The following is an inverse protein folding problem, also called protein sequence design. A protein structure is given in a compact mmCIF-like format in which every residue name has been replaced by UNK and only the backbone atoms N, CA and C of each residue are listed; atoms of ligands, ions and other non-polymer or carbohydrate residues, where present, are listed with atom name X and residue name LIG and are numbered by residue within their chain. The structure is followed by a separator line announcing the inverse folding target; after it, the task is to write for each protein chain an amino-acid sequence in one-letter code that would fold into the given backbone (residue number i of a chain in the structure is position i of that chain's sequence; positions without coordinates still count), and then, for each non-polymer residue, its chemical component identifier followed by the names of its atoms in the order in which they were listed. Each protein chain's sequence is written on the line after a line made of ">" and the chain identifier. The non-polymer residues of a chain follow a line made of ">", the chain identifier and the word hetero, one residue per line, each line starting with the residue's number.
data_IF_478986972689
#
_entry.id   IF_478986972689
#
_cell.length_a   1.000
_cell.length_b   1.000
_cell.length_c   1.000
_cell.angle_alpha   90.00
_cell.angle_beta   90.00
_cell.angle_gamma   90.00
#
_symmetry.space_group_name_H-M   'P 1'
#
loop_
_entity.id
_entity.type
_entity.pdbx_description
1 polymer ?
#
# COMPACT_ATOMS: atom_id res chain seq x y z
N UNK A 1 -9.86 -7.69 -41.16
CA UNK A 1 -8.95 -7.05 -40.52
C UNK A 1 -10.04 -6.26 -39.64
N UNK A 2 -9.64 -6.67 -37.63
CA UNK A 2 -11.03 -6.47 -36.90
C UNK A 2 -10.49 -4.44 -36.56
N UNK A 3 -11.44 -3.96 -36.51
CA UNK A 3 -11.48 -2.51 -36.32
C UNK A 3 -10.50 -2.65 -34.68
N UNK A 4 -9.02 -1.71 -34.73
CA UNK A 4 -8.41 -2.23 -33.34
C UNK A 4 -9.21 -1.23 -32.78
N UNK A 5 -10.01 -1.30 -31.47
CA UNK A 5 -10.87 -0.70 -30.77
C UNK A 5 -10.13 0.61 -30.23
N UNK A 6 -10.72 1.86 -30.77
CA UNK A 6 -10.28 3.14 -30.86
C UNK A 6 -10.30 3.43 -29.46
N UNK A 7 -9.13 3.33 -28.66
CA UNK A 7 -8.78 3.48 -26.95
C UNK A 7 -9.93 5.06 -27.26
N UNK A 8 -11.29 4.61 -26.21
CA UNK A 8 -12.20 5.58 -25.38
C UNK A 8 -11.47 6.56 -24.56
N UNK A 9 -10.84 7.44 -24.69
CA UNK A 9 -10.34 8.38 -23.69
C UNK A 9 -11.25 8.18 -22.75
N UNK A 10 -10.75 7.59 -21.39
CA UNK A 10 -11.14 8.29 -20.61
C UNK A 10 -11.68 9.26 -19.60
N UNK A 11 -12.70 8.96 -19.42
CA UNK A 11 -13.71 10.56 -18.37
C UNK A 11 -12.67 10.99 -17.80
N UNK A 12 -12.01 12.44 -17.81
CA UNK A 12 -11.11 12.94 -17.18
C UNK A 12 -11.07 13.49 -16.12
N UNK A 13 -12.60 13.40 -15.16
CA UNK A 13 -12.83 13.10 -13.95
C UNK A 13 -12.51 11.73 -13.52
N UNK A 14 -12.33 10.50 -13.98
CA UNK A 14 -12.14 9.44 -13.24
C UNK A 14 -10.35 9.63 -13.25
N UNK A 15 -9.81 10.23 -14.56
CA UNK A 15 -8.19 10.10 -14.70
C UNK A 15 -7.87 11.57 -13.22
N UNK A 16 -8.46 12.44 -13.18
CA UNK A 16 -7.95 13.12 -11.69
C UNK A 16 -8.33 12.83 -10.45
N UNK A 17 -9.36 11.83 -10.37
CA UNK A 17 -9.36 10.80 -9.32
C UNK A 17 -8.50 9.98 -9.21
N UNK A 18 -8.01 9.09 -9.93
CA UNK A 18 -6.90 8.00 -9.81
C UNK A 18 -5.51 9.08 -9.98
N UNK A 19 -5.27 10.30 -10.39
CA UNK A 19 -4.21 11.12 -10.28
C UNK A 19 -3.84 11.40 -8.56
N UNK A 20 -4.92 11.61 -7.90
CA UNK A 20 -5.40 11.95 -6.88
C UNK A 20 -5.22 11.35 -5.66
N UNK A 21 -6.06 10.01 -5.99
CA UNK A 21 -5.07 8.48 -5.17
C UNK A 21 -3.96 8.40 -5.15
N UNK A 22 -3.35 8.24 -6.40
CA UNK A 22 -1.84 7.59 -6.29
C UNK A 22 -0.85 8.70 -5.91
N UNK A 23 -1.10 10.08 -5.88
CA UNK A 23 -0.43 10.40 -5.29
C UNK A 23 -0.50 11.28 -3.33
N UNK A 24 -1.81 11.05 -2.81
CA UNK A 24 -2.09 10.43 -1.74
C UNK A 24 -1.40 8.92 -1.31
N UNK A 25 -1.52 8.24 -1.87
CA UNK A 25 -0.76 6.52 -2.01
C UNK A 25 0.74 7.07 -1.38
N UNK A 26 1.49 7.87 -2.79
CA UNK A 26 3.00 8.26 -2.59
C UNK A 26 3.25 8.79 -1.31
N UNK A 27 2.23 10.12 -0.97
CA UNK A 27 2.63 11.27 0.19
C UNK A 27 2.93 10.06 1.30
N UNK A 28 1.38 8.96 1.63
CA UNK A 28 1.24 7.90 2.65
C UNK A 28 2.82 6.99 2.92
N UNK A 29 2.86 6.26 1.59
CA UNK A 29 4.08 5.66 1.88
C UNK A 29 5.71 6.12 1.82
N UNK A 30 6.03 7.32 1.63
CA UNK A 30 6.84 7.84 1.95
C UNK A 30 7.38 8.83 3.21
N UNK A 31 6.60 9.33 3.64
CA UNK A 31 6.06 9.68 5.03
C UNK A 31 6.21 8.53 5.99
N UNK A 32 5.59 7.48 5.63
CA UNK A 32 5.65 6.38 6.83
C UNK A 32 6.68 5.40 6.93
N UNK A 33 6.39 4.40 5.20
CA UNK A 33 7.66 3.12 4.99
C UNK A 33 8.84 3.74 5.34
N UNK A 34 8.88 4.66 4.84
CA UNK A 34 10.53 5.43 5.00
C UNK A 34 11.40 5.71 6.41
N UNK A 35 10.33 5.71 7.13
CA UNK A 35 11.16 5.73 8.62
C UNK A 35 10.75 4.78 9.57
N UNK A 36 9.96 3.58 9.47
CA UNK A 36 9.90 2.25 9.90
C UNK A 36 11.41 1.62 10.52
N UNK A 37 12.40 1.70 9.43
CA UNK A 37 13.48 1.24 9.55
C UNK A 37 14.41 2.03 10.66
N UNK A 38 14.66 3.28 10.43
CA UNK A 38 14.98 4.28 11.27
C UNK A 38 14.57 4.13 12.51
N UNK A 39 13.27 3.84 12.66
CA UNK A 39 12.71 3.74 14.07
C UNK A 39 13.47 2.55 14.66
N UNK A 40 13.46 1.26 13.53
CA UNK A 40 14.05 0.14 14.44
C UNK A 40 15.59 0.33 14.88
N UNK A 41 15.97 1.00 13.89
CA UNK A 41 17.64 1.40 13.99
C UNK A 41 17.77 2.24 15.70
N UNK A 42 17.06 3.07 15.81
CA UNK A 42 16.88 3.86 17.29
C UNK A 42 16.64 3.03 18.43
N UNK A 43 16.04 1.79 18.26
CA UNK A 43 15.54 1.03 19.28
C UNK A 43 16.55 -0.02 19.48
N UNK A 44 17.45 -0.03 18.89
CA UNK A 44 18.68 -1.03 18.76
C UNK A 44 18.51 -2.42 17.78
N UNK A 45 17.59 -2.68 17.12
CA UNK A 45 17.24 -3.52 16.20
C UNK A 45 18.78 -4.20 15.74
N UNK A 46 18.82 -5.49 15.56
CA UNK A 46 19.96 -5.39 14.98
C UNK A 46 19.77 -5.79 13.06
N UNK A 47 21.10 -5.57 12.02
CA UNK A 47 21.15 -4.93 11.15
C UNK A 47 20.24 -6.94 10.13
N UNK A 48 20.32 -7.69 10.93
CA UNK A 48 19.77 -8.68 10.37
C UNK A 48 17.41 -8.67 10.28
N UNK A 49 17.35 -8.12 11.69
CA UNK A 49 16.24 -8.20 11.64
C UNK A 49 15.91 -6.31 10.30
N UNK A 50 16.62 -5.95 10.40
CA UNK A 50 16.27 -4.60 9.76
C UNK A 50 15.94 -4.83 8.45
N UNK A 51 16.92 -5.82 7.42
CA UNK A 51 16.97 -6.58 6.68
C UNK A 51 15.36 -7.20 6.22
N UNK A 52 15.10 -8.29 7.60
CA UNK A 52 14.12 -8.72 7.30
C UNK A 52 12.78 -8.17 6.97
N UNK A 53 13.07 -6.49 7.87
CA UNK A 53 11.73 -5.56 8.03
C UNK A 53 11.47 -4.80 7.31
N UNK A 54 12.63 -4.59 6.12
CA UNK A 54 12.56 -3.68 4.98
C UNK A 54 12.36 -4.53 3.66
N UNK A 55 12.92 -6.21 3.75
CA UNK A 55 12.47 -6.68 2.54
C UNK A 55 11.52 -7.70 2.50
N UNK A 56 10.70 -7.92 3.44
CA UNK A 56 9.89 -8.78 4.00
C UNK A 56 8.33 -8.55 3.59
N UNK A 57 7.98 -7.81 4.13
CA UNK A 57 6.72 -6.80 3.58
C UNK A 57 6.60 -5.88 2.31
N UNK A 58 7.71 -5.55 1.71
CA UNK A 58 7.76 -5.48 0.43
C UNK A 58 7.42 -6.23 -0.62
N UNK A 59 8.04 -7.82 -0.70
CA UNK A 59 8.16 -8.93 -1.21
C UNK A 59 6.93 -9.40 -1.10
N UNK A 60 5.88 -9.35 -0.08
CA UNK A 60 4.68 -9.91 0.34
C UNK A 60 3.25 -9.22 -0.38
N UNK A 61 3.85 -7.75 -0.49
CA UNK A 61 3.22 -6.75 -0.71
C UNK A 61 3.28 -6.75 -2.58
N UNK A 62 4.41 -7.31 -3.31
CA UNK A 62 4.65 -7.33 -4.69
C UNK A 62 3.91 -8.80 -4.91
N UNK A 63 4.02 -9.37 -4.43
CA UNK A 63 2.88 -10.85 -4.36
C UNK A 63 1.72 -10.70 -4.74
N UNK A 64 1.28 -9.83 -3.43
CA UNK A 64 -0.15 -9.60 -3.38
C UNK A 64 -1.01 -8.42 -4.18
N UNK A 65 -0.23 -7.32 -5.10
CA UNK A 65 0.08 -7.18 -6.47
C UNK A 65 -0.49 -7.35 -7.50
N UNK A 66 0.35 -8.77 -7.50
CA UNK A 66 0.34 -9.68 -8.48
C UNK A 66 -0.53 -10.44 -8.89
N UNK A 67 -1.32 -10.73 -7.48
CA UNK A 67 -3.43 -11.53 -7.39
C UNK A 67 -4.07 -10.51 -7.46
N UNK A 68 -3.21 -9.04 -7.06
CA UNK A 68 -4.91 -7.79 -6.76
C UNK A 68 -5.79 -7.98 -8.23
N UNK A 69 -5.41 -7.80 -9.39
CA UNK A 69 -6.34 -7.89 -10.64
C UNK A 69 -7.47 -8.73 -10.80
N UNK A 70 -6.86 -10.09 -10.58
CA UNK A 70 -7.40 -11.39 -10.28
C UNK A 70 -9.04 -10.97 -9.14
N UNK A 71 -8.07 -10.78 -8.37
CA UNK A 71 -9.09 -10.95 -7.01
C UNK A 71 -10.28 -9.56 -7.50
N UNK A 72 -9.55 -8.09 -7.76
CA UNK A 72 -10.03 -7.70 -8.28
C UNK A 72 -11.58 -7.75 -9.35
N UNK A 73 -11.26 -8.77 -10.39
CA UNK A 73 -12.22 -9.08 -11.49
C UNK A 73 -13.30 -10.06 -11.12
N UNK A 74 -12.44 -11.08 -9.99
CA UNK A 74 -13.79 -12.04 -9.38
C UNK A 74 -14.42 -11.60 -8.59
N UNK A 75 -14.42 -10.61 -7.70
CA UNK A 75 -15.13 -9.80 -6.88
C UNK A 75 -16.44 -8.86 -7.55
N UNK A 76 -17.71 -9.17 -7.25
CA UNK A 76 -18.50 -8.46 -7.62
C UNK A 76 -18.76 -6.63 -7.10
N UNK A 77 -18.16 -6.50 -6.16
CA UNK A 77 -18.06 -5.31 -5.83
C UNK A 77 -16.76 -4.95 -5.47
N UNK A 78 -15.89 -4.23 -6.47
CA UNK A 78 -14.66 -3.37 -6.58
C UNK A 78 -14.46 -2.66 -5.56
N UNK A 79 -15.15 -1.85 -5.40
CA UNK A 79 -15.16 -0.69 -4.32
C UNK A 79 -14.82 -1.34 -3.03
N UNK A 80 -15.70 -1.69 -2.29
CA UNK A 80 -15.34 -2.67 -1.09
C UNK A 80 -13.76 -3.61 -1.12
N UNK A 81 -13.60 -4.31 -2.12
CA UNK A 81 -12.34 -4.96 -1.79
C UNK A 81 -11.49 -3.54 -1.51
N UNK A 82 -11.72 -2.28 -2.52
CA UNK A 82 -10.49 -1.25 -2.32
C UNK A 82 -10.24 -0.52 -1.13
N UNK A 83 -11.60 -0.50 -0.82
CA UNK A 83 -12.07 0.40 0.83
C UNK A 83 -11.90 -0.66 1.79
N UNK A 84 -11.92 -1.58 1.97
CA UNK A 84 -11.40 -2.87 3.00
C UNK A 84 -9.66 -2.84 3.12
N UNK A 85 -8.80 -3.00 1.69
CA UNK A 85 -7.73 -2.84 1.60
C UNK A 85 -7.29 -1.54 2.23
N UNK A 86 -7.42 -0.90 2.08
CA UNK A 86 -6.74 0.90 2.53
C UNK A 86 -7.70 0.64 3.57
N UNK A 87 -8.74 0.40 4.31
CA UNK A 87 -9.18 -0.10 5.83
C UNK A 87 -7.98 -0.77 6.65
N UNK A 88 -7.76 -2.13 6.18
CA UNK A 88 -6.52 -2.73 6.71
C UNK A 88 -5.16 -2.29 6.62
N UNK A 89 -5.10 -1.20 5.77
CA UNK A 89 -3.28 -0.92 5.92
C UNK A 89 -3.24 0.57 6.90
N UNK A 90 -4.68 0.81 6.88
CA UNK A 90 -4.70 2.16 8.27
C UNK A 90 -4.45 1.46 8.95
N UNK A 91 -5.50 0.49 9.46
CA UNK A 91 -5.03 -0.10 10.94
C UNK A 91 -3.62 -0.61 11.05
N UNK A 92 -2.98 -1.20 10.03
CA UNK A 92 -1.32 -1.25 10.29
C UNK A 92 -0.49 -0.58 10.53
N UNK A 93 -1.28 0.73 10.32
CA UNK A 93 -0.50 2.26 10.73
C UNK A 93 -0.61 2.17 12.02
N UNK A 94 -1.88 1.92 12.23
CA UNK A 94 -2.03 2.53 14.00
C UNK A 94 -1.70 1.13 15.23
N UNK A 95 -1.29 -0.19 14.46
CA UNK A 95 -0.91 -0.88 15.14
C UNK A 95 0.87 -0.79 15.28
N UNK A 96 1.36 -0.24 14.25
CA UNK A 96 2.35 0.22 14.30
C UNK A 96 2.76 1.63 15.37
N UNK A 97 2.10 2.48 15.12
CA UNK A 97 2.09 3.56 16.46
C UNK A 97 1.84 3.39 17.64
N UNK A 98 1.37 2.18 17.93
CA UNK A 98 0.54 1.32 19.33
C UNK A 98 1.81 0.81 19.91
N UNK A 99 2.88 0.60 19.02
CA UNK A 99 3.98 -0.08 19.70
C UNK A 99 5.02 1.41 20.24
N UNK A 100 4.89 2.36 19.79
CA UNK A 100 5.57 3.92 20.46
C UNK A 100 4.92 3.90 22.17
N UNK A 101 3.89 3.47 22.18
CA UNK A 101 3.07 4.28 23.39
C UNK A 101 3.82 2.48 24.71
N UNK A 102 3.37 1.75 23.68
CA UNK A 102 3.54 0.40 24.63
C UNK A 102 5.67 0.26 25.20
N UNK A 103 6.05 0.84 24.80
CA UNK A 103 7.54 0.93 24.66
C UNK A 103 8.37 2.05 25.15
N UNK A 104 7.06 2.61 25.84
CA UNK A 104 7.88 4.27 26.32
C UNK A 104 7.61 3.88 27.74
N UNK A 105 7.20 2.93 28.56
CA UNK A 105 7.25 2.38 30.05
C UNK A 105 8.61 1.34 30.52
#
# INVERSE_FOLDING_TARGET
>A
MKKLDMQKKPDEKVLDRSIKDGAAYSVAAGAGEAYVAAYAVMRGATDAFIGSLTSVPALVGALVQLAAPYAANGFRNRKLVVLGSIALNALSWLLILSTVFVSAE
#
